data_IF_978247525958
#
_entry.id   IF_978247525958
#
_cell.length_a   1.000
_cell.length_b   1.000
_cell.length_c   1.000
_cell.angle_alpha   90.00
_cell.angle_beta   90.00
_cell.angle_gamma   90.00
#
_symmetry.space_group_name_H-M   'P 1'
#
loop_
_entity.id
_entity.type
_entity.pdbx_description
1 polymer ?
#
# COMPACT_ATOMS: atom_id res chain seq x y z
N UNK A 1 -30.59 -30.94 17.63
CA UNK A 1 -29.48 -30.40 16.53
C UNK A 1 -30.47 -29.75 15.09
N UNK A 2 -29.95 -28.12 15.51
CA UNK A 2 -30.30 -27.26 14.50
C UNK A 2 -30.04 -28.20 12.79
N UNK A 3 -31.18 -27.87 12.19
CA UNK A 3 -30.95 -28.80 10.62
C UNK A 3 -31.13 -27.71 9.51
N UNK A 4 -32.14 -26.38 9.89
CA UNK A 4 -31.93 -25.70 9.04
C UNK A 4 -32.81 -24.38 9.92
N UNK A 5 -31.85 -23.21 9.37
CA UNK A 5 -33.21 -22.09 9.57
C UNK A 5 -32.81 -21.18 8.16
N UNK A 6 -34.40 -20.75 7.81
CA UNK A 6 -34.38 -19.99 7.01
C UNK A 6 -35.16 -18.28 7.16
N UNK A 7 -35.14 -17.60 6.81
CA UNK A 7 -35.35 -16.33 7.38
C UNK A 7 -35.40 -15.19 6.11
N UNK A 8 -36.89 -15.20 5.73
CA UNK A 8 -37.47 -14.09 5.04
C UNK A 8 -37.75 -12.75 5.63
N UNK A 9 -37.42 -11.95 4.69
CA UNK A 9 -37.59 -10.33 4.99
C UNK A 9 -36.97 -9.62 3.90
N UNK A 10 -38.13 -7.91 4.11
CA UNK A 10 -37.83 -6.88 3.42
C UNK A 10 -36.87 -6.02 3.97
N UNK A 11 -35.76 -6.04 3.43
CA UNK A 11 -34.57 -5.27 3.47
C UNK A 11 -34.98 -4.23 3.08
N UNK A 12 -34.56 -2.69 3.48
CA UNK A 12 -34.36 -1.39 3.10
C UNK A 12 -33.27 -0.98 3.61
N UNK A 13 -32.42 -0.88 2.16
CA UNK A 13 -31.16 -0.86 1.47
C UNK A 13 -30.91 0.55 1.06
N UNK A 14 -29.96 1.23 1.90
CA UNK A 14 -29.92 3.12 1.51
C UNK A 14 -28.50 2.98 1.26
N UNK A 15 -27.79 3.87 0.28
CA UNK A 15 -26.60 4.25 -0.22
C UNK A 15 -26.43 5.34 0.25
N UNK A 16 -25.46 5.84 1.30
CA UNK A 16 -25.14 7.12 1.68
C UNK A 16 -23.49 7.28 2.24
N UNK A 17 -23.00 8.59 2.51
CA UNK A 17 -23.41 9.61 1.13
C UNK A 17 -23.19 9.26 -0.26
N UNK A 18 -23.57 9.70 -1.00
CA UNK A 18 -23.19 9.32 -2.27
C UNK A 18 -21.51 10.15 -2.31
N UNK A 19 -20.89 9.52 -3.19
CA UNK A 19 -19.22 10.07 -3.60
C UNK A 19 -19.06 10.62 -5.09
N UNK A 20 -18.25 11.08 -5.39
CA UNK A 20 -18.20 11.47 -6.70
C UNK A 20 -16.84 10.29 -7.37
N UNK A 21 -16.58 9.42 -6.05
CA UNK A 21 -15.29 8.46 -6.73
C UNK A 21 -16.27 6.78 -6.61
N UNK A 22 -15.47 5.97 -8.06
CA UNK A 22 -16.45 4.55 -7.40
C UNK A 22 -16.05 3.93 -6.10
N UNK A 23 -16.74 3.26 -5.22
CA UNK A 23 -18.25 2.88 -6.28
C UNK A 23 -19.25 3.80 -6.14
N UNK A 24 -19.30 5.33 -5.65
CA UNK A 24 -20.11 6.48 -5.64
C UNK A 24 -20.56 6.51 -4.31
N UNK A 25 -20.84 5.75 -3.33
CA UNK A 25 -21.04 5.69 -1.95
C UNK A 25 -20.10 5.21 -0.90
N UNK A 26 -20.46 5.87 0.33
CA UNK A 26 -19.64 5.87 1.61
C UNK A 26 -20.01 4.67 2.21
N UNK A 27 -21.23 4.18 2.61
CA UNK A 27 -21.68 3.34 3.43
C UNK A 27 -23.48 2.70 2.55
N UNK A 28 -23.04 1.19 2.93
CA UNK A 28 -24.65 0.58 2.96
C UNK A 28 -25.22 0.52 3.94
N UNK A 29 -26.50 1.31 4.14
CA UNK A 29 -27.15 1.11 5.41
C UNK A 29 -28.20 0.18 4.95
N UNK A 30 -28.39 -0.69 6.37
CA UNK A 30 -29.80 -2.19 5.82
C UNK A 30 -30.44 -2.03 7.28
N UNK A 31 -31.38 -1.93 7.32
CA UNK A 31 -32.49 -2.02 7.65
C UNK A 31 -33.50 -3.18 7.29
N UNK A 32 -34.55 -3.64 8.34
CA UNK A 32 -35.55 -4.64 8.05
C UNK A 32 -37.03 -3.23 7.97
N UNK A 33 -37.59 -3.52 6.65
CA UNK A 33 -39.16 -2.62 6.98
C UNK A 33 -40.22 -3.13 7.68
N UNK A 34 -40.30 -4.79 8.10
CA UNK A 34 -40.83 -5.31 8.55
C UNK A 34 -41.02 -6.82 9.85
N UNK A 35 -41.32 -6.93 10.33
CA UNK A 35 -41.17 -8.68 11.02
C UNK A 35 -40.53 -9.63 10.00
N UNK A 36 -39.44 -10.38 10.51
CA UNK A 36 -39.05 -11.32 9.40
C UNK A 36 -39.83 -12.14 9.83
N UNK A 37 -40.07 -13.18 8.32
CA UNK A 37 -40.77 -14.59 8.77
C UNK A 37 -39.07 -15.48 9.60
N UNK A 38 -39.79 -16.26 10.19
CA UNK A 38 -38.56 -17.47 10.46
C UNK A 38 -38.90 -18.77 10.51
N UNK A 39 -38.27 -19.40 9.73
CA UNK A 39 -38.97 -20.64 9.79
C UNK A 39 -37.91 -21.89 10.13
N UNK A 40 -37.63 -22.66 10.77
CA UNK A 40 -36.44 -23.70 11.17
C UNK A 40 -37.01 -25.36 11.88
N UNK A 41 -35.78 -26.34 11.07
CA UNK A 41 -36.00 -27.07 11.43
C UNK A 41 -35.05 -27.96 12.82
N UNK A 42 -35.83 -28.31 13.35
CA UNK A 42 -34.90 -28.64 14.84
C UNK A 42 -35.27 -30.64 15.24
N UNK A 43 -34.48 -31.28 14.94
CA UNK A 43 -33.90 -32.47 16.02
C UNK A 43 -33.64 -32.45 17.39
N UNK A 44 -34.58 -32.89 18.00
CA UNK A 44 -34.31 -33.34 19.76
C UNK A 44 -34.91 -34.68 20.06
N UNK A 45 -33.13 -35.68 20.44
CA UNK A 45 -33.64 -36.47 21.52
C UNK A 45 -34.51 -37.24 20.40
N UNK A 46 -34.23 -37.41 18.92
CA UNK A 46 -34.67 -38.73 17.85
C UNK A 46 -36.27 -37.90 18.04
N UNK A 47 -37.29 -36.84 18.27
CA UNK A 47 -37.82 -36.66 18.00
C UNK A 47 -38.29 -35.08 17.30
N UNK A 48 -39.13 -35.01 16.31
CA UNK A 48 -38.96 -33.60 15.56
C UNK A 48 -39.80 -32.70 16.72
N UNK A 49 -39.04 -31.50 17.02
CA UNK A 49 -39.63 -30.52 17.71
C UNK A 49 -41.06 -29.78 16.97
N UNK A 50 -40.98 -30.28 15.51
CA UNK A 50 -42.25 -29.56 14.86
C UNK A 50 -43.73 -30.13 15.26
N UNK A 51 -43.30 -31.51 16.24
CA UNK A 51 -44.59 -31.76 16.66
C UNK A 51 -45.30 -31.33 17.74
N UNK A 52 -45.10 -30.31 18.06
CA UNK A 52 -45.27 -29.68 19.51
C UNK A 52 -45.17 -28.31 19.38
N UNK A 53 -46.88 -28.01 18.36
CA UNK A 53 -47.35 -26.58 17.84
C UNK A 53 -47.08 -25.28 19.09
N UNK A 54 -47.30 -25.36 20.14
CA UNK A 54 -47.15 -24.76 21.15
C UNK A 54 -45.66 -24.05 21.26
N UNK A 55 -44.41 -25.08 21.35
CA UNK A 55 -43.18 -24.84 21.51
C UNK A 55 -42.51 -23.82 20.44
N UNK A 56 -43.00 -24.94 19.11
CA UNK A 56 -42.39 -24.09 17.63
C UNK A 56 -43.03 -22.74 17.63
N UNK A 57 -43.86 -22.45 17.95
CA UNK A 57 -44.50 -21.31 17.76
C UNK A 57 -43.92 -20.42 18.80
N UNK A 58 -43.22 -20.85 20.35
CA UNK A 58 -43.03 -19.72 21.10
C UNK A 58 -41.39 -19.61 20.78
N UNK A 59 -40.93 -20.41 20.40
CA UNK A 59 -39.21 -20.02 19.84
C UNK A 59 -39.35 -19.50 18.51
N UNK A 60 -40.22 -19.70 17.60
CA UNK A 60 -40.70 -18.45 16.31
C UNK A 60 -40.50 -17.30 17.11
N UNK A 61 -41.56 -17.05 17.65
CA UNK A 61 -42.10 -15.97 18.02
C UNK A 61 -41.03 -14.96 19.17
N UNK A 62 -39.81 -16.12 20.07
CA UNK A 62 -38.78 -15.76 20.43
C UNK A 62 -37.53 -15.07 19.25
N UNK A 63 -37.16 -15.58 18.82
CA UNK A 63 -36.35 -15.27 17.67
C UNK A 63 -36.96 -14.10 16.56
N UNK A 64 -38.08 -14.20 16.08
CA UNK A 64 -38.68 -12.91 15.70
C UNK A 64 -39.02 -12.03 16.04
N UNK A 65 -38.97 -11.69 17.55
CA UNK A 65 -38.71 -10.59 18.76
C UNK A 65 -37.14 -10.10 18.53
N UNK A 66 -36.71 -11.38 18.85
CA UNK A 66 -34.68 -10.59 18.95
C UNK A 66 -34.63 -9.67 17.35
N UNK A 67 -34.04 -10.54 16.34
CA UNK A 67 -34.15 -10.63 15.24
C UNK A 67 -34.73 -8.81 14.74
N UNK A 68 -36.35 -8.68 15.39
CA UNK A 68 -37.01 -7.52 14.59
C UNK A 68 -36.26 -6.54 15.62
N UNK A 69 -36.30 -6.79 16.74
CA UNK A 69 -35.47 -6.11 18.13
C UNK A 69 -33.59 -5.30 17.35
N UNK A 70 -33.57 -5.59 17.03
CA UNK A 70 -31.80 -5.41 16.39
C UNK A 70 -32.14 -4.96 15.47
N UNK A 71 -32.84 -4.97 13.94
CA UNK A 71 -32.75 -4.62 12.82
C UNK A 71 -33.76 -4.09 12.22
N UNK A 72 -34.92 -4.22 13.14
CA UNK A 72 -35.98 -2.93 11.96
C UNK A 72 -35.86 -1.18 12.68
N UNK A 73 -36.63 -0.96 11.63
CA UNK A 73 -35.84 0.36 11.05
C UNK A 73 -36.91 1.12 12.50
N UNK A 74 -36.17 2.26 13.56
CA UNK A 74 -35.36 2.85 13.15
C UNK A 74 -33.79 2.09 12.88
N UNK A 75 -33.54 1.04 13.88
CA UNK A 75 -32.56 0.58 14.02
C UNK A 75 -31.60 0.17 12.45
N UNK A 76 -30.50 0.04 12.66
CA UNK A 76 -29.83 -0.12 10.98
C UNK A 76 -28.49 -0.17 11.59
N UNK A 77 -28.05 -1.29 10.69
CA UNK A 77 -26.80 -1.89 10.27
C UNK A 77 -25.90 -1.15 9.41
N UNK A 78 -24.95 -0.67 9.77
CA UNK A 78 -24.07 0.23 8.56
C UNK A 78 -22.75 -0.56 8.49
N UNK A 79 -22.71 -0.56 7.04
CA UNK A 79 -21.11 -1.46 6.89
C UNK A 79 -21.00 -0.33 5.62
N UNK A 80 -19.60 0.37 6.45
CA UNK A 80 -18.98 1.39 5.87
C UNK A 80 -18.31 0.82 4.56
N UNK A 81 -18.77 0.95 3.50
CA UNK A 81 -17.88 0.57 2.24
C UNK A 81 -17.11 1.64 2.09
N UNK A 82 -16.51 2.71 2.06
CA UNK A 82 -16.08 4.13 2.83
C UNK A 82 -16.00 3.83 3.89
N UNK A 83 -15.62 2.67 4.47
CA UNK A 83 -15.22 2.91 6.00
C UNK A 83 -14.21 3.92 5.61
N UNK A 84 -14.14 5.19 6.74
CA UNK A 84 -13.55 6.72 7.29
C UNK A 84 -11.74 6.29 7.05
N UNK A 85 -11.66 6.07 5.65
CA UNK A 85 -10.59 5.76 5.10
C UNK A 85 -10.72 5.22 3.72
N UNK A 86 -11.43 6.13 3.06
CA UNK A 86 -10.90 6.36 1.36
C UNK A 86 -10.14 7.52 1.45
N UNK A 87 -8.99 7.96 2.20
CA UNK A 87 -8.40 8.66 2.43
C UNK A 87 -7.10 8.29 3.96
N UNK A 88 -7.84 7.34 4.85
CA UNK A 88 -6.26 6.86 5.79
C UNK A 88 -6.07 6.10 5.25
N UNK A 89 -5.10 5.37 4.31
CA UNK A 89 -4.15 4.29 3.91
C UNK A 89 -3.73 4.16 5.54
N UNK A 90 -4.31 2.63 5.61
CA UNK A 90 -3.56 1.49 6.80
C UNK A 90 -2.39 2.08 6.73
N UNK A 91 -1.85 2.58 8.72
CA UNK A 91 -0.59 3.43 8.82
C UNK A 91 0.19 2.17 8.76
N UNK A 92 1.30 2.48 8.03
CA UNK A 92 2.40 1.42 7.57
C UNK A 92 2.97 1.06 8.94
N UNK A 93 3.17 -0.10 9.49
CA UNK A 93 3.60 -0.78 10.23
C UNK A 93 4.95 -1.43 10.72
N UNK A 94 5.58 -1.51 9.22
CA UNK A 94 7.15 -1.81 8.99
C UNK A 94 7.54 -1.69 7.45
N UNK A 95 8.51 -1.86 7.47
CA UNK A 95 8.89 -2.34 6.03
C UNK A 95 9.78 -3.59 5.79
N UNK A 96 8.98 -4.29 4.58
CA UNK A 96 9.78 -5.79 4.22
C UNK A 96 11.37 -5.15 3.31
N UNK A 97 12.22 -5.62 3.87
CA UNK A 97 13.40 -5.67 2.70
C UNK A 97 13.56 -7.09 1.75
N UNK A 98 13.36 -6.70 1.04
CA UNK A 98 13.44 -7.80 -0.06
C UNK A 98 14.49 -7.75 -1.14
N UNK A 99 15.34 -9.48 -0.96
CA UNK A 99 16.57 -8.82 -1.61
C UNK A 99 16.43 -10.28 -2.88
N UNK A 100 16.80 -9.93 -4.11
CA UNK A 100 16.79 -11.08 -4.97
C UNK A 100 17.70 -11.33 -5.35
N UNK A 101 18.16 -12.62 -5.14
CA UNK A 101 19.61 -12.80 -5.09
C UNK A 101 20.06 -13.43 -6.60
N UNK A 102 18.76 -15.09 -6.87
CA UNK A 102 19.42 -15.50 -8.59
C UNK A 102 18.07 -16.23 -8.60
N UNK A 103 18.06 -16.58 -9.78
CA UNK A 103 17.18 -17.92 -10.14
C UNK A 103 17.93 -19.27 -10.41
N UNK A 104 17.55 -20.44 -10.45
CA UNK A 104 18.32 -21.32 -11.47
C UNK A 104 17.51 -21.98 -12.19
N UNK A 105 17.88 -22.81 -13.11
CA UNK A 105 16.74 -23.60 -13.92
C UNK A 105 15.98 -22.97 -14.74
N UNK A 106 15.94 -21.67 -14.81
CA UNK A 106 14.22 -21.27 -15.77
C UNK A 106 13.91 -22.22 -16.71
N UNK A 107 12.55 -22.27 -16.96
CA UNK A 107 11.70 -22.94 -17.99
C UNK A 107 12.39 -22.14 -19.30
N UNK A 108 12.75 -22.80 -19.96
CA UNK A 108 12.76 -22.06 -21.67
C UNK A 108 11.51 -22.24 -22.17
N UNK A 109 11.00 -21.07 -22.86
CA UNK A 109 10.17 -20.57 -23.74
C UNK A 109 10.38 -20.95 -25.03
N UNK A 110 11.91 -20.78 -25.44
CA UNK A 110 12.13 -20.92 -26.94
C UNK A 110 12.67 -21.94 -27.40
N UNK A 111 12.43 -22.43 -28.85
CA UNK A 111 13.36 -23.44 -29.16
C UNK A 111 14.79 -23.23 -29.47
N UNK A 112 15.59 -22.09 -28.83
CA UNK A 112 16.98 -21.78 -28.79
C UNK A 112 17.36 -21.54 -27.58
N UNK A 113 16.37 -22.08 -26.41
CA UNK A 113 16.85 -21.71 -25.21
C UNK A 113 17.59 -21.47 -24.52
N UNK A 114 16.96 -20.07 -24.55
CA UNK A 114 17.95 -19.10 -23.28
C UNK A 114 16.38 -17.72 -23.20
N UNK A 115 16.09 -17.38 -22.79
CA UNK A 115 15.15 -16.54 -21.71
C UNK A 115 16.49 -15.17 -20.84
N UNK A 116 15.70 -14.21 -21.01
CA UNK A 116 15.77 -12.72 -21.01
C UNK A 116 15.03 -12.27 -19.68
N UNK A 117 15.53 -12.78 -18.37
CA UNK A 117 14.75 -13.07 -17.52
C UNK A 117 14.46 -11.60 -16.43
N UNK A 118 13.58 -11.12 -15.42
CA UNK A 118 13.61 -10.43 -14.62
C UNK A 118 12.61 -10.81 -14.01
N UNK A 119 12.60 -10.24 -12.22
CA UNK A 119 11.68 -10.72 -11.02
C UNK A 119 10.53 -9.48 -11.38
N UNK A 120 9.19 -9.77 -11.47
CA UNK A 120 8.32 -8.71 -10.93
C UNK A 120 8.07 -8.73 -9.46
N UNK A 121 7.99 -7.82 -8.30
CA UNK A 121 7.40 -7.93 -7.21
C UNK A 121 6.45 -7.08 -5.94
N UNK A 122 5.55 -7.66 -5.62
CA UNK A 122 4.28 -7.01 -4.79
C UNK A 122 3.77 -7.42 -3.52
N UNK A 123 3.29 -6.34 -2.84
CA UNK A 123 2.73 -6.59 -1.66
C UNK A 123 1.65 -6.68 -2.24
N UNK A 124 0.81 -7.79 -1.45
CA UNK A 124 -0.95 -8.23 -2.18
C UNK A 124 -1.62 -6.70 -1.08
N UNK A 125 -2.94 -6.91 -1.73
CA UNK A 125 -3.73 -5.61 -1.12
C UNK A 125 -3.54 -4.38 -1.00
N UNK A 126 -2.09 -4.17 -1.76
CA UNK A 126 -1.34 -2.54 -1.93
C UNK A 126 -1.69 -2.28 -3.46
N UNK A 127 -2.31 -0.91 -3.41
CA UNK A 127 -2.02 -0.53 -5.07
C UNK A 127 -1.45 -0.05 -4.90
N UNK A 128 0.16 0.12 -4.56
CA UNK A 128 1.72 0.79 -5.49
C UNK A 128 1.84 -0.01 -6.18
N UNK A 129 2.74 0.63 -7.28
CA UNK A 129 3.47 0.03 -8.15
C UNK A 129 4.25 -1.41 -7.72
N UNK A 130 4.38 -1.88 -8.98
CA UNK A 130 5.27 -3.53 -8.49
C UNK A 130 6.51 -2.90 -9.00
N UNK A 131 7.71 -3.34 -7.94
CA UNK A 131 9.29 -3.01 -8.12
C UNK A 131 9.38 -4.36 -9.16
N UNK A 132 10.69 -4.24 -9.93
CA UNK A 132 11.12 -5.21 -10.81
C UNK A 132 12.86 -4.99 -10.44
N UNK A 133 13.31 -6.06 -10.77
CA UNK A 133 14.86 -6.25 -11.52
C UNK A 133 15.50 -5.82 -12.59
N UNK A 134 16.74 -5.64 -12.82
CA UNK A 134 17.07 -5.59 -14.05
C UNK A 134 16.76 -6.91 -14.71
N UNK A 135 16.66 -6.57 -16.36
CA UNK A 135 17.07 -7.40 -16.92
C UNK A 135 18.84 -8.55 -17.28
N UNK A 136 18.30 -9.71 -17.22
CA UNK A 136 18.88 -10.45 -17.19
C UNK A 136 19.12 -10.96 -18.73
N UNK A 137 19.66 -10.49 -20.26
CA UNK A 137 19.79 -11.43 -20.98
C UNK A 137 20.58 -12.84 -21.12
N UNK A 138 19.60 -13.72 -21.83
CA UNK A 138 19.95 -15.16 -22.06
C UNK A 138 20.75 -16.30 -21.54
N UNK A 139 20.13 -16.12 -20.11
CA UNK A 139 20.46 -16.32 -19.10
C UNK A 139 19.17 -17.32 -17.96
N UNK A 140 19.47 -18.44 -18.13
CA UNK A 140 18.64 -19.67 -17.66
C UNK A 140 18.62 -19.77 -15.65
N UNK A 141 20.22 -18.94 -15.62
CA UNK A 141 20.78 -18.76 -14.16
C UNK A 141 21.16 -17.58 -13.83
N UNK A 142 20.35 -16.89 -13.86
CA UNK A 142 20.57 -14.91 -13.71
C UNK A 142 20.76 -14.60 -12.19
N UNK A 143 21.82 -14.24 -12.27
CA UNK A 143 22.29 -13.37 -10.71
C UNK A 143 21.41 -12.03 -10.25
N UNK A 144 20.58 -11.33 -9.63
CA UNK A 144 20.34 -10.25 -9.47
C UNK A 144 21.39 -9.73 -8.53
N UNK A 145 21.29 -10.10 -7.64
CA UNK A 145 21.63 -9.44 -6.38
C UNK A 145 21.05 -7.98 -5.85
N UNK A 146 19.53 -7.65 -6.08
CA UNK A 146 18.74 -6.20 -5.92
C UNK A 146 18.35 -6.39 -4.66
N UNK A 147 18.21 -5.54 -4.21
CA UNK A 147 17.26 -4.95 -3.04
C UNK A 147 16.28 -4.09 -3.29
N UNK A 148 14.88 -4.29 -2.49
CA UNK A 148 13.88 -3.49 -2.81
C UNK A 148 13.35 -3.40 -0.91
N UNK A 149 12.72 -2.17 -1.21
CA UNK A 149 12.06 -2.50 0.29
C UNK A 149 10.65 -1.77 -0.09
N UNK A 150 9.92 -3.04 0.82
CA UNK A 150 8.15 -2.79 0.55
C UNK A 150 7.24 -2.37 1.66
N UNK A 151 6.69 -1.11 1.80
CA UNK A 151 5.84 -0.62 2.68
C UNK A 151 4.63 -1.65 3.37
N UNK A 152 4.89 -2.41 4.79
CA UNK A 152 3.96 -3.52 5.13
C UNK A 152 2.93 -2.98 5.78
N UNK A 153 1.58 -2.96 5.70
CA UNK A 153 0.22 -2.19 6.72
C UNK A 153 -0.49 -3.20 7.31
N UNK A 154 -0.18 -4.48 7.23
CA UNK A 154 -1.13 -5.83 7.93
C UNK A 154 -0.31 -7.24 7.05
N UNK A 155 1.12 -7.43 8.32
CA UNK A 155 1.66 -8.09 8.12
C UNK A 155 0.90 -9.85 8.20
N UNK A 156 0.00 -9.66 9.03
CA UNK A 156 -0.75 -11.15 9.38
C UNK A 156 -1.56 -11.56 7.84
N UNK A 157 -2.00 -10.38 7.14
CA UNK A 157 -3.22 -11.25 6.28
C UNK A 157 -2.01 -10.49 4.59
N UNK A 158 -0.67 -9.82 4.66
CA UNK A 158 -0.31 -9.34 3.38
C UNK A 158 0.94 -10.93 2.89
N UNK A 159 0.90 -11.21 1.83
CA UNK A 159 1.95 -11.96 1.04
C UNK A 159 2.48 -11.10 -0.11
N UNK A 160 3.85 -11.80 0.16
CA UNK A 160 4.69 -11.18 -1.22
C UNK A 160 4.53 -12.37 -2.18
N UNK A 161 4.27 -10.97 -3.21
CA UNK A 161 3.93 -11.55 -4.63
C UNK A 161 5.29 -11.86 -5.68
N UNK A 162 5.76 -12.83 -6.15
CA UNK A 162 6.96 -12.75 -7.14
C UNK A 162 6.73 -13.41 -7.88
N UNK A 163 6.80 -12.55 -9.55
CA UNK A 163 6.94 -13.03 -10.53
C UNK A 163 7.84 -12.77 -11.71
N UNK A 164 8.68 -14.08 -12.15
CA UNK A 164 9.42 -14.32 -13.08
C UNK A 164 8.88 -14.31 -14.47
N UNK A 165 9.35 -13.07 -15.21
CA UNK A 165 8.83 -12.66 -16.37
C UNK A 165 10.01 -13.23 -17.51
N UNK A 166 10.18 -13.51 -18.73
CA UNK A 166 10.82 -13.64 -19.96
C UNK A 166 10.71 -12.60 -20.73
N UNK A 167 11.97 -11.33 -21.09
CA UNK A 167 11.65 -9.96 -21.41
C UNK A 167 11.56 -10.03 -23.00
N UNK A 168 10.39 -9.86 -24.11
CA UNK A 168 10.60 -9.77 -25.18
C UNK A 168 10.47 -8.25 -25.36
N UNK A 169 11.05 -8.09 -26.94
CA UNK A 169 11.38 -6.58 -27.47
C UNK A 169 9.83 -6.25 -28.06
N UNK A 170 9.06 -7.32 -27.95
CA UNK A 170 7.65 -6.81 -29.30
C UNK A 170 6.71 -7.78 -28.18
N UNK A 171 5.41 -7.07 -27.86
CA UNK A 171 4.21 -8.20 -27.16
C UNK A 171 4.69 -8.45 -25.99
N UNK A 172 3.81 -9.13 -25.37
CA UNK A 172 3.51 -9.17 -24.15
C UNK A 172 4.93 -10.31 -23.67
N UNK A 173 5.16 -9.92 -22.39
CA UNK A 173 6.55 -10.12 -21.84
C UNK A 173 5.85 -11.69 -20.87
N UNK A 174 6.23 -12.99 -21.42
CA UNK A 174 5.91 -14.28 -21.20
C UNK A 174 6.74 -14.72 -19.51
N UNK A 175 5.33 -15.17 -19.25
CA UNK A 175 5.36 -15.76 -17.61
C UNK A 175 5.70 -17.13 -17.26
N UNK A 176 7.49 -16.70 -16.60
CA UNK A 176 8.42 -18.04 -16.53
C UNK A 176 7.79 -19.07 -15.40
N UNK A 177 7.27 -18.21 -14.38
CA UNK A 177 6.45 -18.89 -12.83
C UNK A 177 6.45 -17.78 -11.79
N UNK A 178 6.30 -17.75 -10.99
CA UNK A 178 5.82 -17.27 -9.64
C UNK A 178 5.89 -17.80 -8.33
N UNK A 179 6.25 -17.23 -7.21
CA UNK A 179 6.01 -17.70 -5.93
C UNK A 179 4.92 -16.84 -5.01
N UNK A 180 4.58 -17.18 -4.19
CA UNK A 180 4.05 -15.92 -3.05
C UNK A 180 4.62 -16.70 -2.06
N UNK A 181 5.03 -15.49 -1.02
CA UNK A 181 5.01 -15.66 0.64
C UNK A 181 4.88 -14.78 1.61
N UNK A 182 3.57 -15.57 2.30
CA UNK A 182 3.23 -15.03 3.69
C UNK A 182 4.15 -14.47 4.51
N UNK A 183 3.73 -13.26 4.87
CA UNK A 183 4.42 -12.14 5.47
C UNK A 183 4.30 -12.94 7.29
N UNK A 184 3.30 -13.08 7.37
CA UNK A 184 3.35 -14.00 8.94
C UNK A 184 4.39 -14.99 9.15
N UNK A 185 5.05 -15.63 8.58
CA UNK A 185 5.45 -16.75 8.32
C UNK A 185 7.41 -16.44 8.18
N UNK A 186 7.35 -14.42 8.52
CA UNK A 186 8.64 -13.66 8.79
C UNK A 186 8.78 -13.16 10.50
N UNK A 187 10.06 -13.39 10.88
CA UNK A 187 10.38 -13.16 12.56
C UNK A 187 10.55 -11.90 12.37
N UNK A 188 10.26 -10.89 12.89
CA UNK A 188 10.58 -9.29 12.95
C UNK A 188 12.53 -9.04 12.79
N UNK A 189 13.02 -8.47 12.38
CA UNK A 189 14.76 -8.52 12.29
C UNK A 189 15.29 -9.22 12.09
N UNK A 190 14.99 -10.73 11.49
CA UNK A 190 15.76 -11.84 11.24
C UNK A 190 15.51 -11.95 9.58
N UNK A 191 16.89 -11.68 9.50
CA UNK A 191 16.94 -12.19 7.97
C UNK A 191 16.30 -14.08 7.37
N UNK A 192 15.69 -14.49 6.62
CA UNK A 192 15.35 -15.62 6.04
C UNK A 192 15.43 -15.42 4.51
N UNK A 193 17.00 -16.72 4.40
CA UNK A 193 16.92 -16.82 2.94
C UNK A 193 15.84 -17.88 2.58
N UNK A 194 15.27 -18.04 1.51
CA UNK A 194 14.32 -18.46 1.19
C UNK A 194 14.92 -19.14 -0.97
N UNK A 195 14.31 -20.69 -1.04
CA UNK A 195 14.64 -21.04 -1.62
C UNK A 195 13.13 -21.41 -2.35
N UNK A 196 12.96 -20.82 -3.53
CA UNK A 196 11.31 -20.90 -3.99
C UNK A 196 11.47 -21.90 -5.27
N UNK A 197 10.56 -23.05 -5.14
CA UNK A 197 10.28 -23.58 -6.41
C UNK A 197 9.10 -22.61 -7.12
N UNK A 198 9.22 -22.56 -8.53
CA UNK A 198 8.62 -21.95 -9.37
C UNK A 198 7.27 -22.11 -9.99
N UNK A 199 6.04 -22.16 -9.70
CA UNK A 199 4.95 -22.34 -10.27
C UNK A 199 4.37 -21.62 -11.54
N UNK A 200 3.47 -22.31 -11.92
CA UNK A 200 2.65 -21.42 -13.27
C UNK A 200 1.81 -20.74 -12.61
N UNK A 201 0.87 -20.97 -11.42
CA UNK A 201 -0.02 -19.93 -10.99
C UNK A 201 -0.17 -20.64 -9.53
N UNK A 202 -1.07 -20.21 -8.40
CA UNK A 202 -1.48 -20.49 -7.20
C UNK A 202 -2.68 -21.63 -6.78
N UNK A 203 -3.07 -22.21 -8.10
CA UNK A 203 -3.92 -23.11 -7.61
C UNK A 203 -3.17 -24.66 -7.82
N UNK A 204 -3.25 -25.19 -6.34
CA UNK A 204 -2.71 -26.40 -6.09
C UNK A 204 -2.76 -27.86 -6.83
N UNK A 205 -4.05 -27.63 -7.36
CA UNK A 205 -4.75 -28.70 -8.31
C UNK A 205 -4.44 -28.70 -9.44
N UNK A 206 -3.42 -27.05 -9.82
CA UNK A 206 -3.33 -27.02 -11.46
C UNK A 206 -2.11 -28.33 -12.13
N UNK A 207 -2.44 -29.29 -13.30
CA UNK A 207 -1.40 -29.92 -13.60
C UNK A 207 -0.66 -29.35 -13.93
N UNK A 208 -0.36 -28.12 -14.49
CA UNK A 208 0.87 -27.69 -15.12
C UNK A 208 1.83 -27.00 -14.03
N UNK A 209 1.03 -27.36 -12.67
CA UNK A 209 2.24 -26.78 -11.04
C UNK A 209 3.37 -28.32 -11.51
N UNK A 210 2.99 -29.11 -12.58
CA UNK A 210 3.59 -30.45 -12.26
C UNK A 210 4.66 -29.97 -12.51
N UNK A 211 5.19 -29.28 -13.95
CA UNK A 211 6.19 -29.14 -14.79
C UNK A 211 7.26 -28.27 -13.82
N UNK A 212 8.56 -28.61 -13.48
CA UNK A 212 9.35 -27.51 -13.22
C UNK A 212 9.81 -26.58 -14.00
N UNK A 213 9.82 -25.16 -13.08
CA UNK A 213 10.32 -23.84 -13.91
C UNK A 213 11.16 -23.45 -13.37
N UNK A 214 11.78 -23.70 -12.93
CA UNK A 214 13.09 -23.08 -11.86
C UNK A 214 12.77 -22.97 -10.43
N UNK A 215 13.89 -22.62 -10.29
CA UNK A 215 13.79 -21.95 -8.71
C UNK A 215 14.41 -20.56 -8.67
N UNK A 216 13.33 -19.66 -7.80
CA UNK A 216 14.47 -18.63 -7.12
C UNK A 216 14.55 -18.32 -5.42
N UNK A 217 15.38 -17.69 -5.69
CA UNK A 217 16.50 -17.56 -4.05
C UNK A 217 16.13 -15.81 -3.77
N UNK A 218 15.81 -15.89 -2.59
CA UNK A 218 15.70 -14.41 -2.43
C UNK A 218 15.88 -14.74 -0.24
N UNK A 219 16.29 -13.09 -0.23
CA UNK A 219 16.90 -13.27 1.46
C UNK A 219 15.15 -12.10 1.48
N UNK A 220 14.94 -12.30 2.75
CA UNK A 220 13.46 -11.84 3.55
C UNK A 220 13.71 -11.18 4.86
N UNK A 221 13.56 -9.46 4.89
CA UNK A 221 13.55 -9.04 6.45
C UNK A 221 12.35 -8.56 6.49
N UNK A 222 12.05 -8.76 7.31
CA UNK A 222 10.51 -7.43 7.99
C UNK A 222 11.25 -7.02 9.09
N UNK A 223 11.01 -5.93 8.82
CA UNK A 223 11.39 -4.44 10.14
C UNK A 223 10.41 -4.02 10.20
N UNK A 224 9.21 -4.17 11.54
CA UNK A 224 8.27 -3.24 12.45
C UNK A 224 8.69 -1.81 12.86
N UNK A 225 8.16 -1.10 12.81
CA UNK A 225 8.10 -0.37 13.13
C UNK A 225 7.64 0.48 14.97
N UNK A 226 8.46 0.72 15.63
CA UNK A 226 8.29 0.73 16.85
C UNK A 226 6.88 1.63 17.18
N UNK A 227 5.86 0.94 18.12
CA UNK A 227 4.49 0.60 18.19
C UNK A 227 4.93 2.05 19.19
N UNK A 228 4.12 2.96 19.18
CA UNK A 228 3.49 4.22 19.94
C UNK A 228 2.70 3.64 20.91
N UNK A 229 3.36 2.81 22.04
CA UNK A 229 2.06 2.43 23.32
C UNK A 229 2.82 3.46 24.67
N UNK A 230 3.32 4.45 24.68
CA UNK A 230 3.44 5.53 25.51
C UNK A 230 2.12 6.23 25.37
N UNK A 231 1.23 5.82 25.96
CA UNK A 231 0.17 7.05 26.93
C UNK A 231 1.02 7.51 27.90
N UNK A 232 1.35 9.05 27.87
CA UNK A 232 1.52 10.09 28.52
C UNK A 232 0.61 10.10 29.97
N UNK A 233 0.66 9.08 30.47
CA UNK A 233 -0.09 9.01 31.90
C UNK A 233 1.23 9.57 33.06
N UNK A 234 1.46 10.62 32.94
CA UNK A 234 2.66 11.58 34.03
C UNK A 234 1.01 12.17 34.93
N UNK A 235 1.16 12.09 35.94
CA UNK A 235 0.45 12.79 36.85
C UNK A 235 0.92 14.59 36.71
N UNK A 236 -0.21 15.72 36.33
CA UNK A 236 0.19 16.82 36.60
C UNK A 236 0.76 17.14 37.63
N UNK A 237 1.69 17.64 38.70
CA UNK A 237 2.54 17.72 39.97
C UNK A 237 2.49 19.38 39.67
N UNK A 238 1.00 19.75 40.05
CA UNK A 238 1.23 21.88 40.70
C UNK A 238 2.41 21.61 41.53
N UNK A 239 3.70 22.37 41.33
CA UNK A 239 4.03 23.38 42.28
C UNK A 239 5.31 23.43 41.79
N UNK A 240 5.52 24.85 41.26
CA UNK A 240 6.96 25.26 41.37
C UNK A 240 8.25 25.03 42.83
N UNK A 241 9.51 24.71 42.02
CA UNK A 241 10.40 25.31 42.96
C UNK A 241 12.05 25.15 41.35
N UNK A 242 12.09 25.86 41.87
CA UNK A 242 13.82 25.93 40.93
C UNK A 242 14.83 25.24 41.57
N UNK A 243 15.77 23.91 41.79
CA UNK A 243 17.15 24.03 41.65
C UNK A 243 17.78 23.54 40.79
N UNK A 244 18.79 24.32 40.13
CA UNK A 244 20.16 23.59 39.55
C UNK A 244 20.66 22.52 39.78
N UNK A 245 20.94 21.71 39.38
CA UNK A 245 22.00 20.71 39.48
C UNK A 245 22.16 19.76 38.52
N UNK A 246 23.80 19.99 37.65
CA UNK A 246 24.23 19.52 36.43
C UNK A 246 24.07 18.04 36.75
N UNK A 247 23.54 17.01 35.52
CA UNK A 247 23.62 15.71 35.51
C UNK A 247 23.09 15.48 33.89
N UNK A 248 24.09 15.12 33.31
CA UNK A 248 24.39 15.19 31.54
C UNK A 248 23.13 13.36 31.71
N UNK A 249 21.98 13.94 31.45
CA UNK A 249 20.84 12.78 30.78
C UNK A 249 20.49 13.00 29.36
N UNK A 250 21.23 12.66 27.68
CA UNK A 250 20.81 13.21 27.05
C UNK A 250 19.80 12.96 27.14
N UNK A 251 18.48 14.10 26.93
CA UNK A 251 17.38 13.64 26.26
C UNK A 251 17.45 12.87 25.29
N UNK A 252 17.30 11.64 24.88
CA UNK A 252 16.92 11.51 23.60
C UNK A 252 15.68 12.10 22.82
N UNK A 253 15.93 12.57 22.14
CA UNK A 253 14.31 13.48 21.15
C UNK A 253 14.03 12.36 20.35
N UNK A 254 12.89 11.91 19.89
CA UNK A 254 12.75 11.03 18.86
C UNK A 254 13.06 11.17 18.03
N UNK A 255 14.04 11.96 17.11
CA UNK A 255 14.18 12.03 15.42
C UNK A 255 15.07 11.06 15.37
N UNK A 256 15.34 9.87 15.94
CA UNK A 256 15.53 8.56 14.70
C UNK A 256 14.28 7.65 15.04
N UNK A 257 13.10 7.71 14.82
CA UNK A 257 12.27 6.86 14.77
C UNK A 257 11.78 6.72 13.37
N UNK A 258 11.15 5.56 12.64
CA UNK A 258 10.52 5.36 11.39
C UNK A 258 9.36 6.48 11.69
N UNK A 259 9.10 7.11 9.91
CA UNK A 259 8.41 7.98 9.65
C UNK A 259 7.36 7.79 8.01
N UNK A 260 6.59 8.83 7.70
CA UNK A 260 6.27 8.64 6.66
C UNK A 260 6.76 10.90 5.98
N UNK A 261 7.67 10.90 5.43
CA UNK A 261 7.99 11.46 4.44
C UNK A 261 6.79 11.96 3.14
N UNK A 262 6.10 13.18 3.60
CA UNK A 262 4.73 13.45 2.75
C UNK A 262 5.45 14.63 1.77
N UNK A 263 5.47 14.48 0.69
CA UNK A 263 6.08 15.34 -0.36
C UNK A 263 4.98 16.21 -1.75
N UNK A 264 3.94 16.76 -1.10
CA UNK A 264 2.80 17.37 -1.85
C UNK A 264 3.69 18.81 -3.04
N UNK A 265 4.04 18.38 -4.32
CA UNK A 265 4.00 18.87 -5.25
C UNK A 265 2.92 20.07 -5.61
N UNK A 266 2.89 21.29 -5.31
CA UNK A 266 1.61 22.34 -5.64
C UNK A 266 1.52 22.45 -7.03
N UNK A 267 2.93 23.04 -7.24
CA UNK A 267 3.24 23.70 -8.94
C UNK A 267 4.77 24.54 -9.04
N UNK A 268 4.41 24.85 -10.62
CA UNK A 268 5.94 25.66 -10.68
C UNK A 268 5.34 27.20 -11.28
N UNK A 269 6.34 27.69 -11.27
CA UNK A 269 6.11 29.33 -11.74
C UNK A 269 7.31 29.76 -12.87
N UNK A 270 6.45 30.04 -14.44
CA UNK A 270 8.01 30.69 -15.04
C UNK A 270 8.72 29.36 -15.39
N UNK A 271 8.62 28.01 -15.40
CA UNK A 271 9.27 27.43 -16.27
C UNK A 271 9.13 27.22 -17.53
N UNK A 272 10.08 27.33 -18.06
CA UNK A 272 10.67 27.69 -19.38
C UNK A 272 11.44 26.96 -20.17
N UNK A 273 11.29 25.82 -21.48
CA UNK A 273 11.73 24.72 -21.92
C UNK A 273 12.44 25.63 -23.27
N UNK A 274 13.33 24.72 -23.79
CA UNK A 274 14.36 25.81 -25.03
C UNK A 274 13.22 25.33 -26.42
N UNK A 275 12.51 24.12 -26.36
CA UNK A 275 11.54 23.70 -27.29
C UNK A 275 10.23 23.41 -26.80
N UNK A 276 10.03 23.09 -25.68
CA UNK A 276 8.63 22.83 -25.36
C UNK A 276 8.43 23.13 -23.42
N UNK A 277 7.40 23.47 -23.62
CA UNK A 277 6.87 23.81 -21.74
C UNK A 277 5.62 22.56 -21.75
N UNK A 278 5.89 20.89 -21.69
CA UNK A 278 5.05 20.33 -21.27
C UNK A 278 5.46 19.89 -20.05
N UNK A 279 5.73 20.55 -18.79
CA UNK A 279 6.21 20.06 -17.61
C UNK A 279 5.40 19.04 -16.46
N UNK A 280 6.54 18.34 -16.28
CA UNK A 280 5.74 17.58 -15.26
C UNK A 280 7.73 17.38 -13.94
N UNK A 281 7.21 17.14 -12.71
CA UNK A 281 8.11 16.89 -11.87
C UNK A 281 8.24 15.32 -11.78
N UNK A 282 9.43 15.28 -11.12
CA UNK A 282 10.66 14.12 -11.00
C UNK A 282 11.13 14.15 -9.52
N UNK A 283 10.71 13.92 -8.54
CA UNK A 283 11.20 13.38 -6.92
C UNK A 283 12.17 12.35 -7.05
N UNK A 284 13.00 12.63 -6.40
CA UNK A 284 13.87 11.56 -6.28
C UNK A 284 14.66 11.54 -4.63
N UNK A 285 13.89 10.67 -4.29
CA UNK A 285 14.72 10.31 -2.51
C UNK A 285 14.91 8.94 -2.28
N UNK A 286 15.70 8.56 -1.61
CA UNK A 286 16.45 7.08 -1.15
C UNK A 286 16.29 6.07 -1.80
N UNK A 287 16.54 6.67 -3.14
CA UNK A 287 16.50 5.30 -4.50
C UNK A 287 15.57 5.27 -5.29
N UNK A 288 14.28 5.52 -4.41
CA UNK A 288 13.24 5.90 -5.22
C UNK A 288 13.00 7.51 -6.30
N UNK A 289 12.67 7.25 -7.55
CA UNK A 289 12.06 8.12 -8.20
C UNK A 289 10.43 8.21 -8.41
N UNK A 290 9.73 9.20 -8.27
CA UNK A 290 8.17 9.43 -8.16
C UNK A 290 8.19 10.65 -9.18
N UNK A 291 7.00 10.38 -10.16
CA UNK A 291 6.64 11.96 -11.26
C UNK A 291 4.98 12.07 -11.18
N UNK A 292 4.89 13.49 -11.34
CA UNK A 292 3.73 13.79 -11.60
C UNK A 292 3.05 13.81 -12.99
N UNK A 293 1.73 13.91 -13.14
CA UNK A 293 1.15 13.74 -14.42
C UNK A 293 1.87 14.92 -14.86
N UNK A 294 1.81 14.72 -16.42
CA UNK A 294 2.25 15.88 -18.09
C UNK A 294 0.88 16.64 -17.77
N UNK A 295 1.43 18.32 -17.61
CA UNK A 295 0.82 19.57 -17.97
C UNK A 295 1.12 19.66 -19.37
N UNK A 296 0.46 20.17 -20.51
CA UNK A 296 0.73 20.09 -21.54
C UNK A 296 0.46 21.73 -21.95
N UNK A 297 1.48 22.31 -22.57
CA UNK A 297 1.99 24.28 -23.09
C UNK A 297 1.52 24.79 -21.84
N UNK A 298 2.23 24.94 -20.79
CA UNK A 298 1.89 25.71 -19.72
C UNK A 298 4.01 26.03 -19.07
N UNK A 299 3.67 26.78 -18.69
CA UNK A 299 4.74 27.61 -17.82
C UNK A 299 4.62 27.50 -16.84
N UNK A 300 3.25 27.35 -16.25
CA UNK A 300 2.84 27.63 -14.48
C UNK A 300 1.93 25.80 -14.39
N UNK A 301 2.83 25.15 -14.43
CA UNK A 301 1.65 23.84 -14.12
C UNK A 301 1.52 23.76 -12.50
N UNK A 302 0.02 23.72 -12.08
CA UNK A 302 -0.42 23.31 -11.13
C UNK A 302 -0.97 21.27 -10.81
N UNK A 303 0.06 20.39 -10.44
CA UNK A 303 0.19 19.43 -10.14
C UNK A 303 -1.05 18.94 -9.11
N UNK A 304 -0.68 19.28 -7.57
CA UNK A 304 -0.98 19.39 -6.76
C UNK A 304 -1.01 17.48 -6.35
N UNK A 305 -0.10 17.00 -6.63
CA UNK A 305 -0.37 15.45 -6.30
C UNK A 305 0.90 15.46 -5.08
N UNK A 306 0.66 14.30 -4.51
CA UNK A 306 1.61 13.87 -3.11
C UNK A 306 2.11 12.99 -3.32
N UNK A 307 2.72 12.55 -2.83
CA UNK A 307 4.02 11.95 -2.76
C UNK A 307 4.21 10.98 -1.18
N UNK A 308 4.80 9.92 -1.10
CA UNK A 308 4.82 9.08 -0.14
C UNK A 308 6.11 8.20 0.00
N UNK A 309 7.29 8.47 1.23
CA UNK A 309 8.53 7.82 1.46
C UNK A 309 8.36 7.30 2.70
N UNK A 310 8.15 6.05 3.04
CA UNK A 310 8.13 5.32 4.17
C UNK A 310 9.19 5.14 4.45
N UNK A 311 10.16 5.30 5.66
CA UNK A 311 11.48 5.38 6.23
C UNK A 311 11.63 5.04 7.34
N UNK A 312 12.51 4.02 7.76
CA UNK A 312 13.40 3.35 8.85
C UNK A 312 13.51 4.26 10.11
N UNK A 313 14.10 5.56 9.49
CA UNK A 313 14.42 6.47 10.94
C UNK A 313 14.03 7.65 9.86
N UNK A 314 14.51 9.15 11.06
CA UNK A 314 14.02 9.98 9.85
C UNK A 314 15.38 10.43 9.32
N UNK A 315 15.13 11.28 7.91
CA UNK A 315 15.71 11.67 7.35
C UNK A 315 17.13 12.89 7.64
N UNK A 316 17.60 12.58 8.44
CA UNK A 316 18.40 13.94 9.10
C UNK A 316 20.03 13.97 8.24
N UNK A 317 19.98 15.22 7.90
CA UNK A 317 21.50 15.15 6.70
C UNK A 317 20.95 14.78 5.50
N UNK A 318 19.54 14.52 5.18
CA UNK A 318 19.22 13.97 3.80
C UNK A 318 18.73 15.10 2.65
N UNK A 319 18.87 14.98 1.15
CA UNK A 319 18.33 15.77 0.84
C UNK A 319 17.35 15.16 -0.31
N UNK A 320 16.19 16.11 -0.33
CA UNK A 320 15.58 15.65 -1.26
C UNK A 320 15.47 16.09 -2.75
N UNK A 321 15.80 15.28 -4.01
CA UNK A 321 16.13 16.18 -5.27
C UNK A 321 14.67 16.49 -6.02
N UNK A 322 14.19 17.55 -6.51
CA UNK A 322 13.21 17.62 -7.30
C UNK A 322 13.77 18.06 -8.49
N UNK A 323 13.48 17.57 -9.59
CA UNK A 323 13.68 17.87 -10.84
C UNK A 323 12.08 18.80 -11.81
N UNK A 324 11.98 19.94 -12.40
CA UNK A 324 11.32 20.05 -13.17
C UNK A 324 11.78 19.79 -14.79
N UNK A 325 10.71 19.03 -15.66
CA UNK A 325 11.75 18.31 -16.52
C UNK A 325 10.20 18.62 -17.81
N UNK A 326 10.59 19.08 -19.09
CA UNK A 326 9.47 18.71 -20.08
C UNK A 326 9.53 17.99 -21.08
N UNK A 327 8.24 17.20 -21.63
CA UNK A 327 8.35 16.22 -22.44
C UNK A 327 7.47 16.81 -23.47
N UNK A 328 8.61 16.73 -25.16
CA UNK A 328 7.23 16.69 -26.11
C UNK A 328 6.59 15.41 -26.38
N UNK A 329 5.49 15.55 -26.68
CA UNK A 329 4.14 15.01 -27.28
C UNK A 329 3.62 14.43 -28.70
N UNK A 330 4.41 13.64 -29.19
CA UNK A 330 4.60 12.90 -30.84
C UNK A 330 5.77 12.30 -31.31
N UNK A 331 5.95 11.95 -32.42
CA UNK A 331 6.62 11.14 -33.15
C UNK A 331 8.09 10.90 -33.43
N UNK A 332 8.83 12.28 -32.35
CA UNK A 332 10.37 11.87 -32.18
C UNK A 332 10.79 11.65 -30.87
N UNK A 333 11.86 10.47 -31.49
CA UNK A 333 12.14 9.80 -30.34
C UNK A 333 12.69 9.86 -28.43
N UNK A 334 13.29 11.20 -28.86
CA UNK A 334 13.53 11.80 -27.80
C UNK A 334 13.77 13.51 -28.01
N UNK A 335 13.22 13.94 -26.87
CA UNK A 335 13.87 15.40 -26.31
C UNK A 335 13.13 15.60 -24.67
N UNK A 336 13.26 14.66 -23.86
CA UNK A 336 12.91 15.68 -22.83
C UNK A 336 14.27 16.82 -22.54
N UNK A 337 14.07 17.58 -21.53
CA UNK A 337 14.71 18.60 -21.47
C UNK A 337 14.26 18.92 -19.90
N UNK A 338 15.82 19.59 -19.24
CA UNK A 338 15.36 20.13 -17.71
C UNK A 338 15.11 21.16 -17.80
N UNK A 339 13.89 21.38 -17.01
CA UNK A 339 13.73 23.21 -16.74
C UNK A 339 14.01 24.00 -15.54
N UNK A 340 14.59 23.07 -14.69
CA UNK A 340 15.83 23.33 -13.64
C UNK A 340 15.18 22.28 -12.16
N UNK A 341 16.47 22.19 -11.26
CA UNK A 341 15.66 21.52 -10.24
C UNK A 341 16.12 22.43 -8.81
N UNK A 342 15.84 21.89 -7.77
CA UNK A 342 16.17 22.13 -6.81
C UNK A 342 16.23 21.00 -5.67
N UNK A 343 17.27 21.02 -4.62
CA UNK A 343 17.68 19.90 -3.36
C UNK A 343 17.28 20.58 -2.32
N UNK A 344 16.77 19.60 -1.13
CA UNK A 344 15.60 20.77 -0.45
C UNK A 344 16.18 19.74 1.11
N UNK A 345 16.73 20.58 1.94
CA UNK A 345 17.40 19.89 3.49
C UNK A 345 15.64 19.34 3.77
N UNK A 346 16.31 17.78 4.56
CA UNK A 346 15.13 17.28 5.38
C UNK A 346 15.52 17.53 6.93
N UNK A 347 16.41 17.90 7.51
CA UNK A 347 16.63 18.57 8.54
C UNK A 347 15.43 18.98 8.85
N UNK A 348 15.05 20.28 8.27
CA UNK A 348 13.70 21.58 8.84
C UNK A 348 12.42 20.79 8.85
N UNK A 349 12.10 19.59 8.06
CA UNK A 349 11.26 19.22 8.33
C UNK A 349 10.78 18.07 9.51
N UNK A 350 12.42 17.52 9.62
CA UNK A 350 12.20 16.88 10.85
C UNK A 350 12.27 17.96 11.70
N UNK A 351 12.57 18.72 12.33
CA UNK A 351 12.49 19.57 13.36
C UNK A 351 11.24 20.35 14.11
N UNK A 352 10.73 20.90 12.66
CA UNK A 352 9.33 21.12 12.39
C UNK A 352 8.57 20.97 11.86
N UNK A 353 8.42 19.74 11.76
CA UNK A 353 7.04 18.66 11.40
C UNK A 353 6.78 19.14 9.74
N UNK A 354 6.52 20.23 9.24
CA UNK A 354 6.73 20.23 8.30
C UNK A 354 6.83 21.78 7.45
N UNK A 355 7.22 21.69 6.24
CA UNK A 355 7.22 23.19 5.69
C UNK A 355 6.35 22.88 4.19
N UNK A 356 6.30 24.27 4.05
CA UNK A 356 5.71 24.77 2.90
C UNK A 356 6.44 26.20 2.17
N UNK A 357 6.90 26.08 1.02
CA UNK A 357 8.15 26.51 0.77
C UNK A 357 7.98 26.98 -1.15
N UNK A 358 8.50 28.22 -1.50
CA UNK A 358 8.43 28.63 -2.72
C UNK A 358 10.20 28.31 -3.05
N UNK A 359 10.86 27.33 -4.02
CA UNK A 359 12.06 27.85 -4.06
C UNK A 359 12.25 27.49 -5.62
N UNK A 360 13.56 28.86 -5.38
CA UNK A 360 14.05 28.62 -7.06
C UNK A 360 14.80 28.00 -7.68
N UNK A 361 14.40 27.31 -8.76
CA UNK A 361 15.08 26.55 -9.38
C UNK A 361 16.04 26.94 -9.87
N UNK A 362 17.15 25.97 -9.44
CA UNK A 362 18.53 25.81 -10.13
C UNK A 362 18.73 25.35 -11.54
N UNK A 363 19.36 26.08 -12.49
CA UNK A 363 19.95 25.98 -13.94
C UNK A 363 18.32 26.66 -14.75
N UNK A 364 17.27 26.96 -13.60
CA UNK A 364 16.43 27.60 -14.59
C UNK A 364 16.61 29.51 -14.54
N UNK A 365 15.97 30.02 -15.32
CA UNK A 365 16.21 31.77 -15.55
C UNK A 365 15.15 32.10 -14.34
N UNK A 366 13.81 31.94 -14.29
CA UNK A 366 12.89 32.73 -13.11
C UNK A 366 12.07 31.63 -13.04
N UNK A 367 12.25 30.19 -13.18
CA UNK A 367 11.32 29.27 -12.49
C UNK A 367 11.43 28.99 -11.32
N UNK A 368 10.48 29.05 -10.63
CA UNK A 368 10.09 28.47 -9.64
C UNK A 368 9.10 27.37 -8.68
N UNK A 369 9.24 26.66 -8.30
CA UNK A 369 8.73 25.51 -7.62
C UNK A 369 8.00 25.63 -6.11
N UNK A 370 7.16 25.45 -6.02
CA UNK A 370 5.91 25.24 -4.92
C UNK A 370 5.91 24.06 -4.30
N UNK A 371 6.52 23.74 -3.11
CA UNK A 371 6.82 22.26 -2.50
C UNK A 371 6.04 22.32 -1.00
N UNK A 372 5.71 21.58 -0.92
CA UNK A 372 4.92 21.56 1.00
C UNK A 372 5.58 19.87 1.40
N UNK A 373 6.27 19.54 2.21
CA UNK A 373 6.94 18.52 2.89
C UNK A 373 6.49 18.54 4.33
N UNK A 374 6.24 17.30 4.63
CA UNK A 374 5.67 16.83 6.21
C UNK A 374 6.35 15.56 6.78
N UNK A 375 7.36 15.61 7.41
CA UNK A 375 7.45 14.25 8.17
C UNK A 375 6.91 13.77 9.55
N UNK A 376 5.84 12.71 9.45
CA UNK A 376 5.12 12.46 10.72
C UNK A 376 5.63 11.08 10.59
N UNK A 377 6.02 11.13 12.31
CA UNK A 377 6.51 9.70 13.11
C UNK A 377 5.26 8.86 12.76
N UNK A 378 5.82 7.34 12.26
CA UNK A 378 5.01 6.25 12.55
C UNK A 378 5.04 5.47 13.49
#
# INVERSE_FOLDING_TARGET
MLVDIQIFAAPRVVLKPLVPTFPCFGSIVVSLMEKPHVDFGLNFLGGDIMAIPSLYQYIQDTIRRRVASLYLWPQNFEIQILSGSVGTMKKPVGILQVKVVRALNLLKMDLLGTSDPYVKLSLSGDRLPSKKTSIKMKNLNPEWNEDFKLTVKEPQCQVLQLHVYDWEKVGAHDKLGMQVVPLRLLSPHQTKGLTLNLVKNMNPNDPQNKKSRGKLEVELTFKPFREDNERFSGPLNRNGIKINTVGKASEDVPIHRAGLLLVLLQGAEDVEGKHHSNPYALVTFGGEQKKTKLIKKTRDPCWNEEFQFVLEQAPLKEKIHIEVMSKRTGFCLHRKELLGHVDINLDDVVYNGRINEKYNLINSRNGVIHVEIRWRVI
#
